data_IF_110808114432
#
_entry.id   IF_110808114432
#
_cell.length_a   1.000
_cell.length_b   1.000
_cell.length_c   1.000
_cell.angle_alpha   90.00
_cell.angle_beta   90.00
_cell.angle_gamma   90.00
#
_symmetry.space_group_name_H-M   'P 1'
#
loop_
_entity.id
_entity.type
_entity.pdbx_description
1 polymer ?
#
# COMPACT_ATOMS: atom_id res chain seq x y z
N UNK A 1 14.59 -10.93 -0.79
CA UNK A 1 13.22 -11.63 -0.47
C UNK A 1 12.19 -10.76 -1.30
N UNK A 2 10.91 -11.36 -1.00
CA UNK A 2 9.41 -11.70 -1.63
C UNK A 2 8.79 -11.00 -0.62
N UNK A 3 7.54 -10.18 -1.60
CA UNK A 3 6.88 -9.86 -1.21
C UNK A 3 5.78 -10.93 0.26
N UNK A 4 5.74 -11.83 -0.56
CA UNK A 4 5.02 -13.11 0.36
C UNK A 4 5.79 -12.89 1.84
N UNK A 5 7.51 -12.66 1.95
CA UNK A 5 8.48 -12.33 3.47
C UNK A 5 8.17 -11.00 3.89
N UNK A 6 7.33 -10.25 3.18
CA UNK A 6 7.15 -8.59 4.19
C UNK A 6 5.48 -9.22 4.83
N UNK A 7 5.01 -9.57 3.72
CA UNK A 7 3.08 -9.90 4.09
C UNK A 7 3.46 -10.96 5.59
N UNK A 8 4.36 -11.89 5.98
CA UNK A 8 4.21 -13.12 6.59
C UNK A 8 5.02 -11.99 8.46
N UNK A 9 5.54 -10.79 8.13
CA UNK A 9 6.21 -10.58 8.65
C UNK A 9 5.82 -9.02 9.25
N UNK A 10 4.83 -8.13 8.57
CA UNK A 10 3.87 -7.46 9.24
C UNK A 10 2.00 -7.64 9.15
N UNK A 11 1.84 -9.02 8.51
CA UNK A 11 0.80 -9.53 8.76
C UNK A 11 -0.01 -8.86 7.47
N UNK A 12 -1.38 -9.81 7.39
CA UNK A 12 -2.14 -9.49 5.81
C UNK A 12 -3.26 -8.58 6.60
N UNK A 13 -3.61 -7.92 7.12
CA UNK A 13 -4.60 -6.91 7.49
C UNK A 13 -4.86 -6.24 6.53
N UNK A 14 -6.25 -6.17 5.87
CA UNK A 14 -6.27 -5.65 4.57
C UNK A 14 -7.60 -4.82 5.00
N UNK A 15 -7.75 -3.09 5.06
CA UNK A 15 -8.58 -1.99 5.13
C UNK A 15 -9.53 -1.83 4.26
N UNK A 16 -9.93 -2.12 3.89
CA UNK A 16 -11.01 -1.88 2.71
C UNK A 16 -12.14 -1.15 3.03
N UNK A 17 -12.69 -0.14 1.61
CA UNK A 17 -13.96 0.80 1.63
C UNK A 17 -14.89 0.41 0.83
N UNK A 18 -16.19 0.67 0.65
CA UNK A 18 -16.99 0.69 -0.55
C UNK A 18 -16.58 1.96 -1.82
N UNK A 19 -17.21 2.11 -3.11
CA UNK A 19 -17.17 3.18 -3.38
C UNK A 19 -18.06 4.32 -3.10
N UNK A 20 -19.13 4.05 -2.86
CA UNK A 20 -19.98 5.38 -2.05
C UNK A 20 -20.20 5.82 -1.02
N UNK A 21 -19.36 5.17 0.07
CA UNK A 21 -18.80 6.35 1.20
C UNK A 21 -18.10 7.55 0.78
N UNK A 22 -18.63 8.35 1.80
CA UNK A 22 -17.49 9.94 1.43
C UNK A 22 -16.49 9.44 1.56
N UNK A 23 -15.05 10.57 1.18
CA UNK A 23 -14.28 10.75 1.50
C UNK A 23 -13.95 10.86 2.93
N UNK A 24 -14.47 11.80 3.73
CA UNK A 24 -14.55 12.00 4.60
C UNK A 24 -14.46 10.63 5.65
N UNK A 25 -15.78 9.87 5.15
CA UNK A 25 -15.57 8.72 6.11
C UNK A 25 -14.21 7.66 5.92
N UNK A 26 -13.86 8.01 4.63
CA UNK A 26 -12.59 7.46 4.48
C UNK A 26 -11.18 7.68 5.19
N UNK A 27 -11.25 8.78 5.52
CA UNK A 27 -10.41 9.48 6.06
C UNK A 27 -10.48 9.16 7.26
N UNK A 28 -11.26 9.01 7.95
CA UNK A 28 -12.27 8.56 9.31
C UNK A 28 -11.25 7.31 9.52
N UNK A 29 -11.61 6.10 8.69
CA UNK A 29 -10.91 5.02 9.01
C UNK A 29 -9.32 4.98 8.51
N UNK A 30 -8.51 5.88 7.49
CA UNK A 30 -7.04 5.90 7.70
C UNK A 30 -7.12 6.21 8.75
N UNK A 31 -7.55 7.52 9.64
CA UNK A 31 -6.88 7.67 10.70
C UNK A 31 -6.93 7.15 12.19
N UNK A 32 -8.05 5.93 12.37
CA UNK A 32 -8.63 5.09 13.18
C UNK A 32 -7.71 3.82 13.16
N UNK A 33 -7.32 3.38 11.67
CA UNK A 33 -6.39 2.09 11.50
C UNK A 33 -4.97 2.74 11.48
N UNK A 34 -4.36 4.18 11.22
CA UNK A 34 -3.01 4.17 11.13
C UNK A 34 -2.62 4.18 9.67
N UNK A 35 -2.98 4.33 8.86
CA UNK A 35 -2.96 3.57 7.45
C UNK A 35 -2.94 5.17 6.42
N UNK A 36 -2.39 5.29 5.56
CA UNK A 36 -2.44 6.01 4.59
C UNK A 36 -3.39 5.68 3.65
N UNK A 37 -3.62 4.46 3.69
CA UNK A 37 -4.32 4.32 1.98
C UNK A 37 -5.23 3.30 2.29
N UNK A 38 -6.39 2.87 1.93
CA UNK A 38 -7.46 2.01 1.70
C UNK A 38 -7.33 1.04 0.19
N UNK A 39 -8.09 -0.16 0.28
CA UNK A 39 -8.63 -0.54 -0.68
C UNK A 39 -9.93 -0.69 -1.13
N UNK A 40 -10.81 0.12 -2.43
CA UNK A 40 -12.14 0.32 -2.45
C UNK A 40 -12.01 -1.41 -3.24
N UNK A 41 -13.30 -1.93 -2.51
CA UNK A 41 -14.01 -3.01 -3.01
C UNK A 41 -15.08 -3.39 -2.72
N UNK A 42 -15.79 -4.16 -3.87
CA UNK A 42 -17.01 -4.82 -4.21
C UNK A 42 -16.91 -6.21 -4.64
N UNK A 43 -17.86 -6.67 -3.75
CA UNK A 43 -17.91 -8.11 -3.50
C UNK A 43 -16.71 -9.10 -3.71
N UNK A 44 -15.27 -8.88 -2.98
CA UNK A 44 -14.39 -9.61 -2.76
C UNK A 44 -13.41 -8.84 -4.41
N UNK A 45 -14.29 -7.84 -5.17
CA UNK A 45 -13.18 -7.68 -6.22
C UNK A 45 -12.66 -6.26 -5.97
N UNK A 46 -11.03 -5.82 -6.76
CA UNK A 46 -10.74 -4.42 -6.17
C UNK A 46 -11.10 -3.67 -7.40
N UNK A 47 -11.87 -2.33 -6.30
CA UNK A 47 -12.44 -1.94 -7.67
C UNK A 47 -11.21 -0.41 -7.95
N UNK A 48 -10.75 -0.20 -6.74
CA UNK A 48 -9.92 0.87 -7.08
C UNK A 48 -8.78 0.91 -5.03
N UNK A 49 -8.36 2.34 -5.12
CA UNK A 49 -7.39 2.48 -4.11
C UNK A 49 -7.58 3.95 -3.67
N UNK A 50 -8.02 4.53 -2.65
CA UNK A 50 -7.45 5.84 -1.91
C UNK A 50 -6.81 5.82 -1.26
N UNK A 51 -5.64 7.07 -0.89
CA UNK A 51 -4.85 7.07 -0.38
C UNK A 51 -4.90 8.84 -0.25
N UNK A 52 -4.38 9.27 1.10
CA UNK A 52 -4.08 10.91 1.66
C UNK A 52 -3.90 11.91 1.12
N UNK A 53 -2.69 11.12 -0.26
CA UNK A 53 -2.01 12.39 -1.36
C UNK A 53 -3.62 11.96 -2.23
N UNK A 54 -4.45 11.40 -2.69
CA UNK A 54 -5.59 11.79 -3.53
C UNK A 54 -6.85 12.66 -2.65
N UNK A 55 -6.46 12.25 -1.32
CA UNK A 55 -7.63 13.44 -0.49
C UNK A 55 -6.37 15.14 -0.42
N UNK A 56 -5.08 15.11 -0.51
CA UNK A 56 -4.69 16.54 -0.80
C UNK A 56 -5.09 16.97 -1.94
N UNK A 57 -4.92 15.97 -2.72
CA UNK A 57 -4.65 17.05 -4.52
C UNK A 57 -5.81 16.76 -5.03
N UNK A 58 -6.99 16.07 -4.58
CA UNK A 58 -8.12 15.76 -5.40
C UNK A 58 -9.40 16.76 -4.14
N UNK A 59 -8.98 17.16 -3.33
CA UNK A 59 -9.97 17.27 -2.91
C UNK A 59 -9.97 18.50 -2.04
N UNK A 60 -8.63 18.74 -1.44
CA UNK A 60 -8.30 20.16 -0.45
C UNK A 60 -7.62 21.18 -1.94
N UNK A 61 -6.86 20.52 -2.74
CA UNK A 61 -6.50 21.74 -3.81
C UNK A 61 -7.35 22.38 -4.94
N UNK A 62 -8.55 20.98 -4.81
CA UNK A 62 -9.39 21.43 -5.95
C UNK A 62 -10.62 22.10 -5.54
N UNK A 63 -10.65 22.42 -3.91
CA UNK A 63 -11.70 22.85 -3.39
C UNK A 63 -13.12 22.36 -3.16
N UNK A 64 -12.99 20.60 -3.06
CA UNK A 64 -14.28 19.95 -2.71
C UNK A 64 -14.16 19.51 -1.63
N UNK A 65 -15.76 19.23 -1.22
CA UNK A 65 -15.80 19.10 0.23
C UNK A 65 -15.93 17.57 0.61
N UNK A 66 -15.25 16.66 1.32
CA UNK A 66 -15.06 15.23 1.84
C UNK A 66 -15.87 15.05 1.73
N UNK A 67 -17.11 15.64 2.56
CA UNK A 67 -18.11 15.07 3.01
C UNK A 67 -19.29 15.00 1.97
N UNK A 68 -18.81 15.57 1.14
CA UNK A 68 -20.08 15.51 -0.36
C UNK A 68 -19.28 15.03 -1.27
N UNK A 69 -18.01 14.52 -1.62
CA UNK A 69 -17.09 14.01 -2.23
C UNK A 69 -17.56 12.12 -1.88
N UNK A 70 -17.76 11.56 -2.97
CA UNK A 70 -17.51 10.23 -3.05
C UNK A 70 -16.51 9.22 -3.08
N UNK A 71 -15.96 7.99 -2.06
CA UNK A 71 -14.65 7.77 -2.57
C UNK A 71 -14.58 7.40 -4.35
N UNK A 72 -15.26 6.97 -4.93
CA UNK A 72 -15.54 6.58 -5.99
C UNK A 72 -14.98 8.14 -7.46
N UNK A 73 -15.44 9.27 -6.75
CA UNK A 73 -15.06 10.15 -7.62
C UNK A 73 -13.20 10.48 -7.49
N UNK A 74 -12.65 9.98 -6.76
CA UNK A 74 -11.00 10.37 -6.62
C UNK A 74 -10.20 9.21 -6.23
N UNK A 75 -10.83 7.76 -6.37
CA UNK A 75 -9.73 6.87 -6.01
C UNK A 75 -9.42 7.05 -7.29
N UNK A 76 -8.15 6.18 -7.27
CA UNK A 76 -7.30 5.57 -8.80
C UNK A 76 -8.23 4.26 -8.80
N UNK A 77 -8.83 3.78 -9.96
CA UNK A 77 -9.22 2.86 -10.58
C UNK A 77 -8.25 1.83 -11.25
N UNK A 78 -7.09 2.08 -11.66
CA UNK A 78 -6.15 1.37 -12.51
C UNK A 78 -5.40 1.27 -11.34
N UNK A 79 -5.43 0.24 -10.25
CA UNK A 79 -4.40 -0.18 -9.30
C UNK A 79 -3.26 -1.08 -10.00
N UNK A 80 -1.81 -0.64 -10.01
CA UNK A 80 -0.30 -1.00 -10.12
C UNK A 80 -1.06 -2.44 -8.95
N UNK A 81 -0.42 -3.88 -8.92
CA UNK A 81 -0.60 -4.56 -7.89
C UNK A 81 0.93 -5.85 -8.26
N UNK A 82 1.00 -6.69 -7.44
CA UNK A 82 2.15 -7.11 -7.42
C UNK A 82 1.79 -8.61 -6.60
N UNK A 83 2.74 -9.81 -7.03
CA UNK A 83 2.14 -10.74 -6.62
C UNK A 83 2.93 -11.15 -5.32
N UNK A 84 3.34 -12.29 -4.74
CA UNK A 84 3.30 -12.73 -3.01
C UNK A 84 4.89 -13.01 -3.80
N UNK A 85 4.76 -13.69 -4.73
CA UNK A 85 6.63 -14.37 -5.28
C UNK A 85 6.97 -12.60 -6.29
N UNK A 86 7.04 -11.53 -6.38
CA UNK A 86 7.79 -10.76 -6.43
C UNK A 86 8.73 -10.49 -5.89
N UNK A 87 9.55 -9.88 -5.91
CA UNK A 87 10.91 -9.48 -5.40
C UNK A 87 10.48 -8.07 -4.64
N UNK A 88 11.20 -7.54 -3.69
CA UNK A 88 10.94 -6.33 -3.27
C UNK A 88 11.96 -5.12 -4.19
N UNK A 89 12.64 -5.50 -4.75
CA UNK A 89 13.44 -4.52 -6.06
C UNK A 89 12.42 -4.16 -6.86
N UNK A 90 11.55 -5.25 -7.73
CA UNK A 90 10.40 -5.05 -8.42
C UNK A 90 9.26 -3.59 -7.45
N UNK A 91 8.84 -4.51 -6.19
CA UNK A 91 8.17 -2.87 -5.47
C UNK A 91 9.03 -1.65 -5.34
N UNK A 92 10.28 -1.42 -5.43
CA UNK A 92 10.91 -0.41 -5.26
C UNK A 92 11.29 0.27 -6.95
N UNK A 93 10.89 -0.51 -8.10
CA UNK A 93 10.89 -0.05 -8.90
C UNK A 93 9.68 0.88 -9.33
N UNK A 94 8.19 0.15 -9.34
CA UNK A 94 6.99 0.62 -9.17
C UNK A 94 6.70 1.36 -8.20
N UNK A 95 7.10 1.62 -7.43
CA UNK A 95 7.06 2.72 -6.10
C UNK A 95 7.22 4.16 -6.86
N UNK A 96 8.51 3.90 -7.36
CA UNK A 96 9.63 4.92 -7.43
C UNK A 96 9.02 5.40 -8.93
N UNK A 97 9.23 4.55 -10.20
CA UNK A 97 8.65 4.88 -11.07
C UNK A 97 7.43 5.15 -11.67
N UNK A 98 5.94 5.17 -10.37
CA UNK A 98 5.57 5.14 -10.89
C UNK A 98 4.52 6.40 -9.85
N UNK A 99 5.45 7.19 -9.00
CA UNK A 99 5.27 7.73 -7.96
C UNK A 99 3.83 7.73 -7.01
N UNK A 100 3.63 5.90 -6.77
CA UNK A 100 2.92 5.31 -5.67
C UNK A 100 3.92 5.00 -4.56
N UNK A 101 2.65 5.13 -3.66
CA UNK A 101 2.94 4.66 -1.77
C UNK A 101 2.50 3.56 -1.63
N UNK A 102 1.84 2.67 -2.04
CA UNK A 102 0.90 1.36 -2.06
C UNK A 102 0.69 0.37 -3.10
N UNK A 103 0.76 -0.74 -2.37
CA UNK A 103 0.62 -1.53 -3.62
C UNK A 103 0.05 -2.71 -2.82
N UNK A 104 -1.22 -2.88 -3.52
CA UNK A 104 -1.80 -4.54 -2.90
C UNK A 104 -1.29 -5.64 -4.03
N UNK A 105 -1.45 -6.34 -2.89
CA UNK A 105 -0.69 -8.24 -2.99
C UNK A 105 -2.04 -8.88 -3.56
N UNK A 106 -1.43 -9.46 -5.32
CA UNK A 106 -3.10 -9.70 -5.41
C UNK A 106 -2.24 -10.99 -6.17
N UNK A 107 -3.76 -12.16 -5.80
CA UNK A 107 -2.70 -13.46 -6.33
C UNK A 107 -4.54 -14.54 -6.54
N UNK A 108 -4.59 -15.17 -8.14
CA UNK A 108 -5.68 -15.94 -8.19
C UNK A 108 -6.98 -14.78 -8.29
N UNK A 109 -7.30 -13.58 -8.49
CA UNK A 109 -7.93 -12.52 -8.25
C UNK A 109 -8.39 -11.95 -6.72
N UNK A 110 -7.48 -12.62 -5.99
CA UNK A 110 -8.11 -12.58 -4.78
C UNK A 110 -6.50 -11.08 -3.76
N UNK A 111 -7.05 -10.76 -2.76
CA UNK A 111 -6.21 -9.48 -2.36
C UNK A 111 -5.78 -10.02 -0.84
N UNK A 112 -4.51 -10.13 -1.15
CA UNK A 112 -3.86 -10.75 0.07
C UNK A 112 -3.27 -10.32 1.36
N UNK A 113 -2.65 -9.13 0.92
CA UNK A 113 -2.29 -7.51 1.62
C UNK A 113 -2.20 -6.21 0.76
N UNK A 114 -1.42 -5.80 1.30
CA UNK A 114 -0.96 -4.38 0.80
C UNK A 114 0.07 -4.21 1.39
N UNK A 115 1.30 -4.04 0.71
CA UNK A 115 2.52 -3.52 1.31
C UNK A 115 2.52 -1.97 0.73
N UNK A 116 3.36 -0.76 1.96
CA UNK A 116 3.76 0.50 1.70
C UNK A 116 5.03 0.41 1.72
N UNK A 117 5.32 2.11 1.24
CA UNK A 117 7.08 2.42 0.93
C UNK A 117 7.65 2.17 2.15
N UNK A 118 6.73 1.98 3.57
CA UNK A 118 7.46 1.78 4.81
C UNK A 118 7.65 0.10 4.69
N UNK A 119 7.49 -0.58 4.77
CA UNK A 119 7.34 -1.80 4.52
C UNK A 119 8.80 -2.37 3.99
N UNK A 120 8.24 -1.73 2.26
CA UNK A 120 9.41 -2.11 1.89
C UNK A 120 11.26 -1.40 1.95
N UNK A 121 10.82 -0.12 2.66
CA UNK A 121 12.41 0.56 3.19
C UNK A 121 12.99 -0.34 4.64
N UNK A 122 11.91 -0.75 5.41
CA UNK A 122 12.16 -1.47 6.37
C UNK A 122 12.37 -2.59 6.27
N UNK A 123 12.33 -3.53 5.18
CA UNK A 123 12.59 -4.82 4.66
C UNK A 123 14.14 -4.66 4.17
N UNK A 124 13.79 -3.53 3.64
CA UNK A 124 15.52 -3.35 2.54
C UNK A 124 17.06 -3.22 4.19
N UNK A 125 16.13 -2.09 4.71
CA UNK A 125 17.12 -1.47 5.96
C UNK A 125 17.45 -3.22 6.79
N UNK A 126 16.73 -4.30 7.23
CA UNK A 126 16.86 -5.30 7.58
C UNK A 126 18.08 -6.06 6.23
N UNK A 127 17.56 -6.35 5.69
CA UNK A 127 18.45 -7.44 4.21
C UNK A 127 20.00 -6.54 4.88
N UNK A 128 20.32 -5.36 4.68
CA UNK A 128 21.50 -4.56 4.55
C UNK A 128 21.95 -4.67 5.97
N UNK A 129 21.44 -4.97 6.92
CA UNK A 129 21.85 -4.65 8.26
C UNK A 129 22.41 -6.22 8.50
N UNK A 130 21.80 -7.49 8.60
CA UNK A 130 22.06 -9.09 7.76
C UNK A 130 23.29 -9.13 7.10
N UNK A 131 23.78 -8.11 6.16
CA UNK A 131 24.41 -8.31 4.91
C UNK A 131 25.66 -8.00 5.89
N UNK A 132 25.53 -6.61 6.38
CA UNK A 132 26.50 -6.07 7.07
C UNK A 132 27.15 -7.27 8.10
N UNK A 133 26.73 -7.48 9.31
CA UNK A 133 26.63 -8.47 10.49
C UNK A 133 27.31 -9.88 10.00
N UNK A 134 26.75 -10.64 8.56
CA UNK A 134 27.38 -11.53 8.26
C UNK A 134 28.67 -11.20 7.52
N UNK A 135 29.04 -10.17 6.82
CA UNK A 135 30.68 -9.48 6.50
C UNK A 135 31.63 -9.29 7.71
N UNK A 136 30.77 -8.58 9.03
CA UNK A 136 31.69 -8.36 10.17
C UNK A 136 32.05 -9.49 10.58
N UNK A 137 31.23 -10.84 10.69
CA UNK A 137 31.21 -12.19 11.27
C UNK A 137 32.45 -12.53 10.27
N UNK A 138 32.37 -12.79 9.02
CA UNK A 138 33.13 -13.36 8.19
C UNK A 138 34.66 -12.72 8.16
N UNK A 139 34.92 -11.09 8.63
CA UNK A 139 36.02 -11.08 8.54
C UNK A 139 36.58 -10.80 10.42
N UNK A 140 35.74 -11.00 10.99
CA UNK A 140 36.72 -11.42 12.64
C UNK A 140 37.06 -12.89 12.64
N UNK A 141 36.48 -13.79 11.92
CA UNK A 141 37.32 -14.77 11.93
C UNK A 141 38.84 -14.88 11.22
#
# INVERSE_FOLDING_TARGET
>A
MKVADILRSKGSNVYSVTENITVYEALKIMGEKNVGALLVMEDERLKGIISERDYARKIVLKGKSSNETAVKEIMTEKVITVLPEDDIEKCMGLMSGRKIRHLPVMKDDKVLGVISITDVVTAIIELQKNTIAHLESYISQ
#
